data_IF_409258996158
#
_entry.id   IF_409258996158
#
_cell.length_a   1.000
_cell.length_b   1.000
_cell.length_c   1.000
_cell.angle_alpha   90.00
_cell.angle_beta   90.00
_cell.angle_gamma   90.00
#
_symmetry.space_group_name_H-M   'P 1'
#
loop_
_entity.id
_entity.type
_entity.pdbx_description
1 polymer ?
#
# COMPACT_ATOMS: atom_id res chain seq x y z
N UNK A 1 -56.66 -23.33 -11.51
CA UNK A 1 -54.98 -23.88 -10.86
C UNK A 1 -55.04 -22.53 -10.71
N UNK A 2 -54.71 -21.24 -9.96
CA UNK A 2 -54.59 -19.98 -9.73
C UNK A 2 -53.07 -20.20 -9.17
N UNK A 3 -51.88 -20.06 -9.83
CA UNK A 3 -50.99 -19.74 -9.50
C UNK A 3 -50.35 -18.68 -8.29
N UNK A 4 -50.32 -19.37 -7.52
CA UNK A 4 -49.87 -17.44 -6.17
C UNK A 4 -48.49 -17.31 -6.80
N UNK A 5 -48.55 -15.75 -6.93
CA UNK A 5 -47.43 -15.00 -7.31
C UNK A 5 -47.07 -14.65 -5.84
N UNK A 6 -45.81 -14.83 -4.99
CA UNK A 6 -45.19 -14.40 -3.89
C UNK A 6 -44.31 -13.15 -4.27
N UNK A 7 -45.17 -11.62 -4.21
CA UNK A 7 -44.18 -10.05 -3.92
C UNK A 7 -43.00 -10.52 -3.60
N UNK A 8 -42.07 -9.36 -3.74
CA UNK A 8 -40.82 -9.29 -3.53
C UNK A 8 -40.45 -7.93 -1.96
N UNK A 9 -39.97 -9.27 -1.10
CA UNK A 9 -39.63 -8.24 -0.14
C UNK A 9 -38.15 -8.34 0.26
N UNK A 10 -37.01 -7.18 -0.06
CA UNK A 10 -36.21 -6.33 0.77
C UNK A 10 -35.32 -7.63 1.89
N UNK A 11 -34.20 -7.81 1.04
CA UNK A 11 -33.05 -8.10 1.51
C UNK A 11 -32.03 -7.03 1.10
N UNK A 12 -31.92 -5.86 1.80
CA UNK A 12 -30.51 -5.22 1.38
C UNK A 12 -29.75 -5.70 1.86
N UNK A 13 -29.12 -6.51 0.79
CA UNK A 13 -27.80 -7.06 0.53
C UNK A 13 -26.76 -6.12 0.47
N UNK A 14 -26.51 -5.69 1.15
CA UNK A 14 -25.38 -4.67 1.83
C UNK A 14 -24.66 -5.55 1.52
N UNK A 15 -24.23 -5.73 -0.06
CA UNK A 15 -22.79 -6.27 -0.55
C UNK A 15 -22.03 -5.48 -0.51
N UNK A 16 -21.04 -5.74 0.60
CA UNK A 16 -19.60 -4.79 1.11
C UNK A 16 -18.65 -5.06 -0.32
N UNK A 17 -18.30 -3.60 -0.30
CA UNK A 17 -17.78 -3.75 -1.42
C UNK A 17 -16.50 -4.38 -1.37
N UNK A 18 -16.46 -5.61 -2.61
CA UNK A 18 -15.55 -6.41 -2.44
C UNK A 18 -14.29 -5.59 -2.74
N UNK A 19 -13.02 -5.36 -1.38
CA UNK A 19 -12.13 -5.17 -1.37
C UNK A 19 -11.56 -6.08 -2.10
N UNK A 20 -11.41 -6.16 -3.13
CA UNK A 20 -10.55 -7.18 -3.96
C UNK A 20 -9.71 -6.33 -4.35
N UNK A 21 -8.74 -5.37 -3.33
CA UNK A 21 -7.43 -4.79 -3.32
C UNK A 21 -6.47 -5.46 -4.11
N UNK A 22 -6.51 -5.94 -5.34
CA UNK A 22 -5.72 -6.54 -6.12
C UNK A 22 -5.19 -5.73 -7.12
N UNK A 23 -4.63 -4.64 -6.87
CA UNK A 23 -3.23 -3.98 -6.77
C UNK A 23 -2.75 -2.62 -6.33
N UNK A 24 -2.21 -3.59 -4.73
CA UNK A 24 -2.07 -2.88 -3.59
C UNK A 24 -0.96 -1.97 -3.38
N UNK A 25 0.01 -1.86 -4.92
CA UNK A 25 0.86 -0.78 -4.94
C UNK A 25 1.06 -0.27 -6.34
N UNK A 26 0.86 1.23 -6.65
CA UNK A 26 0.57 1.78 -8.05
C UNK A 26 1.86 1.89 -8.43
N UNK A 27 3.05 1.38 -7.72
CA UNK A 27 4.36 1.90 -8.60
C UNK A 27 4.95 0.43 -9.28
N UNK A 28 5.83 0.66 -9.91
CA UNK A 28 6.26 -0.91 -10.84
C UNK A 28 7.82 -0.89 -10.01
N UNK A 29 8.75 0.07 -9.52
CA UNK A 29 10.00 0.06 -8.98
C UNK A 29 10.23 0.77 -7.57
N UNK A 30 10.85 0.73 -6.57
CA UNK A 30 11.37 1.64 -5.24
C UNK A 30 11.98 3.00 -5.91
N UNK A 31 12.43 3.01 -7.03
CA UNK A 31 13.10 4.70 -7.30
C UNK A 31 11.63 5.47 -7.72
N UNK A 32 10.57 5.07 -8.47
CA UNK A 32 9.62 5.86 -8.96
C UNK A 32 8.68 6.24 -7.70
N UNK A 33 8.68 5.13 -6.98
CA UNK A 33 7.86 5.40 -5.63
C UNK A 33 8.54 6.33 -4.96
N UNK A 34 9.79 6.46 -4.44
CA UNK A 34 10.52 7.17 -3.81
C UNK A 34 10.49 8.52 -4.57
N UNK A 35 10.67 8.68 -6.05
CA UNK A 35 10.50 9.96 -6.48
C UNK A 35 9.13 10.64 -6.42
N UNK A 36 7.68 10.04 -6.52
CA UNK A 36 6.25 10.54 -6.25
C UNK A 36 6.33 10.59 -4.75
N UNK A 37 7.45 10.27 -3.80
CA UNK A 37 6.91 11.05 -2.17
C UNK A 37 8.16 11.95 -2.21
N UNK A 38 9.24 12.59 -3.00
CA UNK A 38 9.99 13.35 -2.98
C UNK A 38 10.93 13.09 -2.25
N UNK A 39 11.42 12.00 -2.03
CA UNK A 39 12.25 10.41 -1.56
C UNK A 39 13.80 10.65 -2.16
N UNK A 40 13.73 10.52 -3.77
CA UNK A 40 14.29 10.30 -4.60
C UNK A 40 15.83 10.07 -4.05
N UNK A 41 15.92 11.26 -2.96
CA UNK A 41 18.04 11.23 -2.70
C UNK A 41 18.00 9.93 -1.81
N UNK A 42 17.33 9.15 -1.03
CA UNK A 42 17.36 7.73 -0.51
C UNK A 42 17.58 6.32 -1.78
N UNK A 43 17.56 6.65 -2.91
CA UNK A 43 17.13 5.34 -3.95
C UNK A 43 18.32 5.12 -3.69
N UNK A 44 19.68 5.35 -3.87
CA UNK A 44 20.99 4.86 -3.41
C UNK A 44 20.81 3.98 -1.78
N UNK A 45 20.22 4.50 -0.97
CA UNK A 45 20.49 3.73 0.43
C UNK A 45 19.27 2.74 -0.24
N UNK A 46 18.28 3.02 -0.46
CA UNK A 46 17.44 1.25 -0.28
C UNK A 46 17.94 0.30 -1.79
N UNK A 47 18.76 1.05 -2.57
CA UNK A 47 19.90 -0.09 -3.33
C UNK A 47 20.71 -0.83 -2.50
N UNK A 48 21.42 -0.14 -1.60
CA UNK A 48 22.26 -0.53 -0.59
C UNK A 48 21.91 -1.73 0.31
N UNK A 49 20.69 -1.63 0.69
CA UNK A 49 20.30 -2.24 1.43
C UNK A 49 19.93 -3.61 0.70
N UNK A 50 19.73 -3.54 -0.43
CA UNK A 50 19.12 -4.80 -1.45
C UNK A 50 17.80 -4.54 -1.47
N UNK A 51 16.88 -3.65 -1.12
CA UNK A 51 15.41 -3.48 -1.15
C UNK A 51 15.01 -2.87 -2.64
N UNK A 52 15.02 -3.47 -4.08
CA UNK A 52 14.87 -3.27 -4.94
C UNK A 52 13.31 -3.92 -5.76
N UNK A 53 12.65 -4.40 -4.92
CA UNK A 53 11.33 -4.87 -5.37
C UNK A 53 10.43 -3.84 -4.44
N UNK A 54 9.24 -3.38 -4.67
CA UNK A 54 8.37 -3.11 -3.69
C UNK A 54 7.65 -3.34 -2.65
N UNK A 55 7.61 -5.25 -2.89
CA UNK A 55 7.27 -6.18 -1.86
C UNK A 55 8.32 -5.88 -0.68
N UNK A 56 9.44 -5.97 -0.91
CA UNK A 56 10.78 -5.88 -0.10
C UNK A 56 10.46 -4.64 1.09
N UNK A 57 9.53 -2.98 0.53
CA UNK A 57 9.57 -2.12 1.10
C UNK A 57 8.25 -2.31 2.25
N UNK A 58 7.63 -3.52 1.78
CA UNK A 58 6.25 -3.30 2.39
C UNK A 58 6.87 -3.52 3.71
N UNK A 59 7.53 -4.21 3.96
CA UNK A 59 8.26 -5.04 5.19
C UNK A 59 8.88 -3.75 6.48
N UNK A 60 8.83 -2.43 5.88
CA UNK A 60 9.64 -1.79 6.25
C UNK A 60 9.82 -1.01 7.55
N UNK A 61 10.50 -0.97 8.66
CA UNK A 61 10.10 -0.49 10.31
C UNK A 61 11.07 0.65 10.44
N UNK A 62 10.66 1.69 11.02
CA UNK A 62 11.55 3.06 11.16
C UNK A 62 12.64 2.67 11.69
N UNK A 63 12.89 1.41 12.01
CA UNK A 63 14.08 0.72 12.22
C UNK A 63 15.38 0.37 11.55
N UNK A 64 14.64 -0.17 10.47
CA UNK A 64 15.72 -0.52 9.30
C UNK A 64 15.54 0.92 8.87
N UNK A 65 14.90 1.77 8.66
CA UNK A 65 15.10 3.02 7.55
C UNK A 65 16.38 3.73 8.44
N UNK A 66 16.39 3.62 9.97
CA UNK A 66 17.01 4.32 10.60
C UNK A 66 18.62 3.48 10.37
N UNK A 67 19.05 2.04 9.95
CA UNK A 67 20.22 1.14 9.60
C UNK A 67 20.45 1.85 7.97
N UNK A 68 19.45 2.05 7.45
CA UNK A 68 19.54 2.91 6.04
C UNK A 68 20.41 4.05 5.82
N UNK A 69 20.29 4.26 6.92
CA UNK A 69 20.84 6.18 7.11
C UNK A 69 19.64 7.04 6.96
N UNK A 70 18.45 6.87 7.28
CA UNK A 70 17.49 7.60 6.67
C UNK A 70 17.05 7.79 8.44
N UNK A 71 17.30 9.06 9.22
CA UNK A 71 17.71 9.16 10.70
C UNK A 71 16.56 10.27 10.73
N UNK A 72 16.02 10.71 9.82
CA UNK A 72 15.25 12.26 10.31
C UNK A 72 13.72 11.81 10.05
N UNK A 73 13.28 12.18 11.27
CA UNK A 73 12.17 11.15 11.82
C UNK A 73 11.08 12.17 10.69
N UNK A 74 10.79 12.81 10.12
CA UNK A 74 9.87 14.11 9.22
C UNK A 74 9.88 12.64 7.66
N UNK A 75 11.19 12.63 7.90
CA UNK A 75 11.40 11.78 6.20
C UNK A 75 11.00 10.12 7.13
N UNK A 76 11.13 9.34 7.32
CA UNK A 76 10.37 8.28 7.99
C UNK A 76 9.20 8.12 8.05
N UNK A 77 8.91 9.07 8.66
CA UNK A 77 7.38 9.37 8.61
C UNK A 77 6.47 9.46 7.32
N UNK A 78 7.33 10.13 6.10
CA UNK A 78 6.54 9.93 4.97
C UNK A 78 6.59 8.54 3.96
N UNK A 79 7.95 7.99 4.11
CA UNK A 79 8.01 6.85 3.59
C UNK A 79 7.30 5.50 4.15
N UNK A 80 7.07 5.92 5.53
CA UNK A 80 6.27 4.66 6.35
C UNK A 80 4.82 4.75 6.14
N UNK A 81 3.90 6.41 5.96
CA UNK A 81 2.78 6.92 5.56
C UNK A 81 2.52 6.28 4.02
N UNK A 82 3.71 6.22 3.38
CA UNK A 82 3.04 5.88 2.09
C UNK A 82 3.13 4.36 1.67
N UNK A 83 3.95 3.66 2.57
CA UNK A 83 3.84 1.97 2.93
C UNK A 83 2.41 1.69 3.52
N UNK A 84 2.08 2.51 4.33
CA UNK A 84 0.66 2.00 5.05
C UNK A 84 -0.31 1.92 4.31
N UNK A 85 -0.59 3.47 2.87
CA UNK A 85 -1.78 3.43 2.14
C UNK A 85 -1.66 2.22 0.90
N UNK A 86 -0.13 1.10 1.12
CA UNK A 86 -0.51 0.14 -0.03
C UNK A 86 -1.27 -1.40 1.01
N UNK A 87 -1.29 -1.34 2.60
CA UNK A 87 -1.68 -2.04 3.08
C UNK A 87 -3.16 -1.92 3.29
N UNK A 88 -4.07 -0.60 2.78
CA UNK A 88 -5.33 -0.09 3.14
C UNK A 88 -6.06 -0.68 1.99
#
# INVERSE_FOLDING_TARGET
>A
MTEVVPIPSHRVTLRLPSLSGSDGIPYRSVPEWLESIRMKRYILNFRSAGLDTMECVLDLTAEDLVQMGITLPGHQKRILCSIQGFKD
#
